data_IF_250674740819
#
_entry.id   IF_250674740819
#
_cell.length_a   1.000
_cell.length_b   1.000
_cell.length_c   1.000
_cell.angle_alpha   90.00
_cell.angle_beta   90.00
_cell.angle_gamma   90.00
#
_symmetry.space_group_name_H-M   'P 1'
#
loop_
_entity.id
_entity.type
_entity.pdbx_description
1 polymer ?
#
# COMPACT_ATOMS: atom_id res chain seq x y z
N UNK A 1 -17.28 3.12 -27.94
CA UNK A 1 -16.91 4.26 -27.40
C UNK A 1 -15.21 4.22 -27.29
N UNK A 2 -14.61 4.72 -27.64
CA UNK A 2 -13.45 4.69 -28.32
C UNK A 2 -12.37 6.13 -27.33
N UNK A 3 -11.72 5.81 -26.40
CA UNK A 3 -10.95 6.63 -25.85
C UNK A 3 -9.40 6.75 -25.98
N UNK A 4 -9.09 8.11 -27.12
CA UNK A 4 -7.81 8.43 -27.44
C UNK A 4 -6.93 8.72 -26.25
N UNK A 5 -6.08 8.79 -25.92
CA UNK A 5 -4.56 9.24 -24.60
C UNK A 5 -4.31 9.75 -25.70
N UNK A 6 -3.20 11.40 -25.17
CA UNK A 6 -2.31 11.75 -26.19
C UNK A 6 -1.17 12.65 -24.94
N UNK A 7 -0.25 12.51 -24.98
CA UNK A 7 0.64 12.75 -23.98
C UNK A 7 1.56 14.12 -24.53
N UNK A 8 1.50 14.74 -25.76
CA UNK A 8 1.77 15.61 -25.87
C UNK A 8 0.91 16.71 -26.76
N UNK A 9 1.27 17.82 -26.00
CA UNK A 9 0.35 18.96 -26.52
C UNK A 9 0.11 19.64 -27.71
N UNK A 10 1.17 19.47 -29.03
CA UNK A 10 1.01 19.85 -30.01
C UNK A 10 -0.02 18.44 -30.76
N UNK A 11 0.66 17.28 -30.26
CA UNK A 11 -0.01 15.98 -30.90
C UNK A 11 -1.88 16.30 -30.61
N UNK A 12 -1.91 16.66 -29.25
CA UNK A 12 -3.57 16.95 -29.22
C UNK A 12 -4.24 18.03 -29.70
N UNK A 13 -3.13 19.10 -30.39
CA UNK A 13 -4.27 19.97 -31.05
C UNK A 13 -3.98 19.28 -32.42
N UNK A 14 -3.39 18.65 -33.00
CA UNK A 14 -3.00 17.94 -34.51
C UNK A 14 -4.48 16.69 -34.91
N UNK A 15 -5.05 16.14 -33.39
CA UNK A 15 -5.79 14.69 -33.12
C UNK A 15 -7.01 15.71 -33.31
N UNK A 16 -7.01 17.05 -32.42
CA UNK A 16 -8.24 17.63 -32.64
C UNK A 16 -8.64 18.00 -34.17
N UNK A 17 -7.91 19.12 -34.55
CA UNK A 17 -7.89 19.90 -35.70
C UNK A 17 -8.01 18.87 -37.18
N UNK A 18 -7.95 17.40 -36.31
CA UNK A 18 -8.03 16.37 -37.45
C UNK A 18 -9.40 15.75 -37.53
N UNK A 19 -10.42 15.93 -36.03
CA UNK A 19 -11.57 15.30 -35.61
C UNK A 19 -12.60 16.66 -36.24
N UNK A 20 -12.23 17.55 -36.12
CA UNK A 20 -13.44 18.74 -36.73
C UNK A 20 -12.85 18.79 -38.24
N UNK A 21 -11.61 18.69 -38.92
CA UNK A 21 -12.20 18.28 -40.43
C UNK A 21 -12.77 16.58 -41.20
N UNK A 22 -12.90 15.92 -39.80
CA UNK A 22 -13.54 15.33 -40.29
C UNK A 22 -15.03 14.82 -39.75
N UNK A 23 -15.91 16.37 -38.86
CA UNK A 23 -16.79 16.08 -38.48
C UNK A 23 -17.43 14.92 -37.85
N UNK A 24 -16.46 14.67 -36.84
CA UNK A 24 -16.56 13.39 -36.21
C UNK A 24 -16.97 14.09 -34.24
N UNK A 25 -18.03 14.06 -33.92
CA UNK A 25 -18.71 14.17 -32.47
C UNK A 25 -17.59 13.63 -31.59
N UNK A 26 -17.19 14.46 -30.35
CA UNK A 26 -15.89 14.39 -29.54
C UNK A 26 -16.55 15.04 -28.64
N UNK A 27 -16.48 14.60 -27.35
CA UNK A 27 -17.09 14.89 -25.83
C UNK A 27 -15.19 14.55 -24.88
N UNK A 28 -14.99 15.72 -24.60
CA UNK A 28 -14.11 16.14 -23.69
C UNK A 28 -13.13 17.49 -23.74
N UNK A 29 -12.96 18.27 -22.94
CA UNK A 29 -11.66 18.63 -21.89
C UNK A 29 -12.54 19.27 -20.81
N UNK A 30 -12.12 18.53 -19.36
CA UNK A 30 -12.32 18.94 -18.11
C UNK A 30 -11.02 18.33 -17.32
N UNK A 31 -10.70 18.87 -16.78
CA UNK A 31 -10.74 20.43 -16.24
C UNK A 31 -9.35 20.91 -15.82
N UNK A 32 -8.72 22.14 -15.54
CA UNK A 32 -7.53 22.61 -14.95
C UNK A 32 -7.57 22.50 -13.44
N UNK A 33 -6.85 21.41 -13.40
CA UNK A 33 -5.63 21.87 -12.58
C UNK A 33 -4.41 21.88 -13.12
N UNK A 34 -4.36 22.69 -14.60
CA UNK A 34 -4.11 22.35 -15.79
C UNK A 34 -3.51 23.65 -16.18
N UNK A 35 -3.88 24.87 -15.74
CA UNK A 35 -3.74 26.66 -16.29
C UNK A 35 -3.02 27.24 -15.34
N UNK A 36 -3.30 26.66 -13.76
CA UNK A 36 -2.57 27.13 -12.86
C UNK A 36 -1.42 26.22 -11.95
N UNK A 37 -0.39 27.03 -12.45
CA UNK A 37 0.28 27.95 -11.92
C UNK A 37 1.48 27.01 -11.04
N UNK A 38 2.59 27.09 -11.00
CA UNK A 38 3.81 27.47 -12.50
C UNK A 38 4.74 26.96 -12.78
N UNK A 39 4.95 25.83 -12.30
CA UNK A 39 6.58 25.23 -12.51
C UNK A 39 6.87 23.62 -12.99
N UNK A 40 6.20 23.07 -13.16
CA UNK A 40 6.01 21.75 -13.31
C UNK A 40 5.30 20.72 -14.18
N UNK A 41 5.61 21.31 -15.54
CA UNK A 41 4.74 20.82 -16.53
C UNK A 41 4.96 20.29 -18.22
N UNK A 42 6.17 19.32 -17.77
CA UNK A 42 6.54 18.83 -19.38
C UNK A 42 5.52 17.45 -19.62
N UNK A 43 4.71 16.72 -18.60
CA UNK A 43 3.85 15.58 -18.08
C UNK A 43 3.07 14.81 -18.55
N UNK A 44 1.69 15.96 -18.43
CA UNK A 44 0.34 15.30 -18.38
C UNK A 44 -0.39 15.07 -19.72
N UNK A 45 -0.65 13.98 -19.79
CA UNK A 45 -1.74 12.70 -20.17
C UNK A 45 -3.33 13.47 -20.48
N UNK A 46 -3.35 13.88 -21.74
CA UNK A 46 -4.84 14.01 -22.01
C UNK A 46 -5.68 13.52 -22.82
N UNK A 47 -7.21 13.49 -22.45
CA UNK A 47 -7.96 11.89 -23.49
C UNK A 47 -9.24 12.52 -23.83
N UNK A 48 -9.14 12.35 -25.26
CA UNK A 48 -10.62 12.49 -26.16
C UNK A 48 -11.73 11.16 -26.05
N UNK A 49 -12.84 11.28 -25.77
CA UNK A 49 -13.85 10.49 -26.05
C UNK A 49 -14.40 10.02 -27.63
N UNK A 50 -14.14 9.21 -28.23
CA UNK A 50 -14.71 9.42 -29.71
C UNK A 50 -15.95 8.28 -29.50
N UNK A 51 -17.32 8.75 -30.31
CA UNK A 51 -18.47 7.84 -29.91
C UNK A 51 -19.04 6.64 -31.21
N UNK A 52 -17.91 6.43 -31.84
CA UNK A 52 -17.59 5.41 -33.44
C UNK A 52 -16.61 4.13 -32.70
N UNK A 53 -17.03 3.34 -33.31
CA UNK A 53 -16.40 1.96 -33.33
C UNK A 53 -15.24 1.77 -34.51
N UNK A 54 -14.35 1.29 -34.52
CA UNK A 54 -13.33 0.56 -35.38
C UNK A 54 -12.65 1.16 -36.55
N UNK A 55 -13.29 1.98 -37.34
CA UNK A 55 -12.68 2.54 -38.50
C UNK A 55 -11.60 3.46 -38.34
N UNK A 56 -11.73 4.55 -37.08
CA UNK A 56 -10.78 5.83 -36.81
C UNK A 56 -9.67 5.46 -36.41
N UNK A 57 -9.00 4.16 -36.15
CA UNK A 57 -7.72 4.28 -35.29
C UNK A 57 -6.92 3.95 -36.55
N UNK A 58 -7.03 3.14 -37.51
CA UNK A 58 -5.96 2.81 -38.02
C UNK A 58 -5.78 4.16 -39.26
N UNK A 59 -7.16 5.25 -39.51
CA UNK A 59 -6.43 6.55 -40.17
C UNK A 59 -5.67 7.58 -39.06
N UNK A 60 -6.13 7.42 -37.98
CA UNK A 60 -5.52 8.54 -36.91
C UNK A 60 -4.08 7.95 -36.49
N UNK A 61 -3.63 6.68 -36.90
CA UNK A 61 -2.16 6.06 -36.82
C UNK A 61 -1.50 6.54 -38.16
N UNK A 62 -2.34 6.54 -39.09
CA UNK A 62 -1.15 6.54 -40.37
C UNK A 62 -1.16 8.08 -40.46
N UNK A 63 -2.17 9.12 -40.18
CA UNK A 63 -1.51 10.57 -40.00
C UNK A 63 -1.42 10.55 -39.06
N UNK A 64 -1.08 10.26 -37.95
CA UNK A 64 -0.73 11.14 -36.78
C UNK A 64 0.06 10.10 -36.24
N UNK A 65 1.09 9.57 -36.20
CA UNK A 65 2.07 8.61 -35.87
C UNK A 65 2.72 8.54 -34.17
N UNK A 66 2.56 9.40 -33.57
CA UNK A 66 3.67 9.52 -32.78
C UNK A 66 2.40 9.65 -30.96
N UNK A 67 2.63 8.49 -30.36
CA UNK A 67 2.29 9.03 -28.37
C UNK A 67 0.43 8.84 -28.86
N UNK A 68 -0.03 8.41 -29.79
CA UNK A 68 -1.67 7.52 -29.42
C UNK A 68 -1.42 6.87 -28.54
N UNK A 69 -2.29 6.31 -27.64
CA UNK A 69 -2.65 5.15 -26.88
C UNK A 69 -4.41 4.67 -27.21
N UNK A 70 -4.93 3.95 -28.00
CA UNK A 70 -6.44 3.77 -27.97
C UNK A 70 -6.61 2.69 -27.00
N UNK A 71 -7.45 3.02 -26.23
CA UNK A 71 -8.17 2.02 -25.29
C UNK A 71 -9.45 2.07 -25.61
N UNK A 72 -10.19 1.04 -26.04
CA UNK A 72 -11.66 0.05 -26.24
C UNK A 72 -11.86 -0.01 -24.96
N UNK A 73 -13.20 0.48 -24.98
CA UNK A 73 -14.49 0.05 -23.73
C UNK A 73 -15.16 -0.93 -24.65
N UNK A 74 -14.68 -2.18 -24.32
CA UNK A 74 -15.71 -2.57 -24.43
C UNK A 74 -16.42 -3.73 -23.28
N UNK A 75 -17.62 -3.93 -22.25
CA UNK A 75 -18.51 -3.56 -22.03
C UNK A 75 -17.94 -4.59 -20.96
N UNK A 76 -17.39 -3.69 -19.92
CA UNK A 76 -17.36 -4.17 -18.12
C UNK A 76 -17.62 -3.39 -16.85
N UNK A 77 -18.71 -3.52 -16.59
CA UNK A 77 -19.38 -2.60 -15.68
C UNK A 77 -18.18 -1.97 -14.40
N UNK A 78 -16.36 -2.59 -14.79
CA UNK A 78 -15.64 -1.93 -13.54
C UNK A 78 -14.72 -0.46 -14.50
N UNK A 79 -15.32 0.35 -13.43
CA UNK A 79 -13.89 1.65 -13.80
C UNK A 79 -12.68 0.88 -14.09
N UNK A 80 -12.56 0.93 -15.23
CA UNK A 80 -10.26 1.33 -15.70
C UNK A 80 -10.18 2.03 -14.47
N UNK A 81 -9.86 1.53 -13.37
CA UNK A 81 -8.65 2.86 -12.97
C UNK A 81 -7.50 3.14 -13.54
N UNK A 82 -7.42 4.20 -13.60
CA UNK A 82 -6.07 4.80 -14.34
C UNK A 82 -5.57 5.36 -12.92
N UNK A 83 -4.46 4.69 -12.58
CA UNK A 83 -3.04 4.49 -11.87
C UNK A 83 -1.79 5.71 -12.55
N UNK A 84 -1.32 5.87 -11.44
CA UNK A 84 0.09 6.27 -11.93
C UNK A 84 1.03 5.57 -12.67
N UNK A 85 1.95 5.53 -13.66
CA UNK A 85 2.80 4.81 -14.13
C UNK A 85 3.73 3.71 -13.33
N UNK A 86 3.83 4.23 -12.18
CA UNK A 86 5.18 3.87 -11.38
C UNK A 86 4.15 2.33 -10.45
N UNK A 87 3.06 2.66 -10.27
CA UNK A 87 2.13 1.59 -10.16
C UNK A 87 1.50 0.67 -10.99
N UNK A 88 1.38 0.76 -12.12
CA UNK A 88 1.39 -0.09 -13.24
C UNK A 88 2.38 -0.91 -13.28
N UNK A 89 3.82 -0.54 -13.32
CA UNK A 89 4.80 -0.86 -13.57
C UNK A 89 5.17 -2.06 -12.36
N UNK A 90 4.80 -1.66 -11.27
CA UNK A 90 4.56 -2.12 -10.06
C UNK A 90 3.70 -3.76 -10.23
N UNK A 91 2.71 -3.70 -10.76
CA UNK A 91 1.45 -3.93 -10.45
C UNK A 91 1.77 -5.48 -12.00
N UNK A 92 2.41 -4.96 -13.11
CA UNK A 92 3.08 -6.08 -14.01
C UNK A 92 4.29 -6.69 -12.96
N UNK A 93 5.21 -6.30 -13.15
CA UNK A 93 6.28 -6.92 -11.80
C UNK A 93 5.71 -8.38 -10.99
N UNK A 94 4.34 -7.77 -10.20
CA UNK A 94 4.15 -8.87 -9.52
C UNK A 94 3.84 -10.13 -10.03
N UNK A 95 2.51 -9.60 -11.23
CA UNK A 95 1.68 -9.97 -12.05
C UNK A 95 2.88 -11.25 -13.02
N UNK A 96 4.19 -11.04 -13.44
CA UNK A 96 4.89 -11.39 -13.47
C UNK A 96 5.51 -12.46 -12.97
N UNK A 97 6.02 -12.30 -11.55
CA UNK A 97 6.66 -12.95 -10.38
C UNK A 97 5.79 -13.97 -9.78
N UNK A 98 4.04 -13.98 -10.05
CA UNK A 98 3.08 -14.52 -9.92
C UNK A 98 2.97 -15.99 -10.59
N UNK A 99 3.12 -15.33 -11.98
CA UNK A 99 2.96 -16.28 -12.93
C UNK A 99 4.09 -17.07 -13.33
N UNK A 100 5.09 -16.54 -12.92
CA UNK A 100 6.54 -17.69 -12.72
C UNK A 100 6.19 -19.11 -12.51
N UNK A 101 6.32 -19.93 -13.15
CA UNK A 101 5.73 -21.78 -13.10
C UNK A 101 7.40 -22.41 -12.17
N UNK A 102 8.46 -21.46 -12.66
CA UNK A 102 9.78 -22.07 -12.14
C UNK A 102 9.68 -21.61 -10.46
N UNK A 103 8.98 -20.65 -9.72
CA UNK A 103 8.25 -20.48 -8.60
C UNK A 103 7.22 -20.35 -7.97
N UNK A 104 7.02 -21.63 -7.43
CA UNK A 104 5.60 -22.09 -6.71
C UNK A 104 5.51 -21.48 -5.58
N UNK A 105 6.44 -20.84 -4.75
CA UNK A 105 6.48 -20.05 -3.78
C UNK A 105 5.22 -19.82 -3.70
N UNK A 106 4.51 -19.41 -2.22
CA UNK A 106 3.70 -19.09 -1.12
C UNK A 106 3.95 -17.39 -1.37
N UNK A 107 3.27 -16.55 -1.54
CA UNK A 107 3.49 -15.08 -1.11
C UNK A 107 3.00 -14.68 0.47
N UNK A 108 3.73 -14.01 1.13
CA UNK A 108 3.04 -13.51 2.46
C UNK A 108 3.86 -12.17 2.14
N UNK A 109 2.50 -11.05 2.30
CA UNK A 109 2.36 -9.83 2.51
C UNK A 109 2.43 -9.51 4.23
N UNK A 110 3.26 -8.80 4.66
CA UNK A 110 2.82 -8.11 5.99
C UNK A 110 2.50 -6.62 5.79
N UNK A 111 1.46 -6.99 6.73
CA UNK A 111 0.64 -5.49 6.33
C UNK A 111 0.33 -4.73 7.85
N UNK A 112 0.49 -3.51 8.07
CA UNK A 112 0.47 -2.90 9.45
C UNK A 112 -1.43 -2.13 8.99
N UNK A 113 -1.89 -2.47 7.95
CA UNK A 113 -3.11 -1.05 7.44
C UNK A 113 -2.97 0.01 7.66
N UNK A 114 -1.51 0.58 7.15
CA UNK A 114 -1.34 1.77 7.19
C UNK A 114 -0.84 1.82 5.50
N UNK A 115 -0.85 3.07 5.04
CA UNK A 115 -0.57 3.58 3.84
C UNK A 115 0.29 2.91 2.75
N UNK A 116 1.60 2.39 3.49
CA UNK A 116 2.23 1.87 2.15
C UNK A 116 1.93 -0.07 2.13
N UNK A 117 1.77 -0.57 3.27
CA UNK A 117 1.10 -1.98 3.45
C UNK A 117 -0.58 -2.17 2.78
N UNK A 118 -1.11 -0.77 2.24
CA UNK A 118 -2.23 -0.82 1.87
C UNK A 118 -1.92 -0.63 0.51
N UNK A 119 -1.23 0.15 0.33
CA UNK A 119 -0.69 0.25 -1.22
C UNK A 119 0.08 -0.99 -1.87
N UNK A 120 0.56 -2.03 -0.78
CA UNK A 120 1.38 -3.37 -1.21
C UNK A 120 0.23 -4.37 -1.75
N UNK A 121 -1.44 -4.36 -0.86
CA UNK A 121 -2.05 -5.13 -0.89
C UNK A 121 -2.96 -4.73 -2.20
N UNK A 122 -2.78 -3.19 -2.43
CA UNK A 122 -3.68 -2.59 -3.55
C UNK A 122 -3.00 -3.35 -5.01
N UNK A 123 -1.37 -3.07 -5.06
CA UNK A 123 -0.91 -3.77 -5.80
C UNK A 123 -1.04 -5.22 -6.21
N UNK A 124 -0.72 -6.43 -5.28
CA UNK A 124 -1.11 -7.38 -5.24
C UNK A 124 -2.35 -7.84 -5.44
N UNK A 125 -3.45 -7.15 -4.94
CA UNK A 125 -4.84 -7.60 -5.01
C UNK A 125 -5.41 -7.39 -6.98
N UNK A 126 -4.81 -6.00 -7.05
CA UNK A 126 -4.56 -5.87 -8.59
C UNK A 126 -4.05 -6.69 -9.79
N UNK A 127 -3.33 -6.87 -9.74
CA UNK A 127 -2.36 -8.09 -10.11
C UNK A 127 -3.21 -9.64 -10.31
N UNK A 128 -3.53 -9.89 -8.81
CA UNK A 128 -4.49 -11.30 -9.02
C UNK A 128 -5.89 -11.21 -9.61
N UNK A 129 -6.39 -10.05 -9.84
CA UNK A 129 -7.56 -9.88 -10.39
C UNK A 129 -7.24 -9.87 -12.08
N UNK A 130 -6.77 -8.65 -12.33
CA UNK A 130 -5.95 -8.56 -13.71
C UNK A 130 -5.61 -10.27 -14.57
N UNK A 131 -4.97 -10.99 -13.45
CA UNK A 131 -4.54 -12.75 -13.98
C UNK A 131 -5.38 -13.47 -14.02
N UNK A 132 -6.63 -13.52 -13.30
CA UNK A 132 -7.93 -13.82 -13.16
C UNK A 132 -8.40 -13.40 -14.71
N UNK A 133 -8.54 -12.68 -14.93
CA UNK A 133 -9.50 -11.44 -16.32
C UNK A 133 -8.84 -11.85 -17.02
N UNK A 134 -7.76 -12.11 -17.23
CA UNK A 134 -6.67 -12.67 -18.52
C UNK A 134 -6.46 -13.68 -18.67
N UNK A 135 -6.45 -14.56 -17.95
CA UNK A 135 -6.14 -16.61 -17.82
C UNK A 135 -7.07 -17.26 -17.09
N UNK A 136 -8.04 -16.44 -16.60
CA UNK A 136 -9.40 -17.45 -15.62
C UNK A 136 -8.56 -17.42 -14.30
N UNK A 137 -9.49 -18.08 -13.54
CA UNK A 137 -9.61 -18.29 -12.16
C UNK A 137 -8.74 -19.76 -11.77
N UNK A 138 -8.13 -20.50 -13.01
CA UNK A 138 -7.17 -21.48 -13.01
C UNK A 138 -5.93 -21.09 -12.52
N UNK A 139 -5.38 -19.84 -13.05
CA UNK A 139 -3.88 -19.46 -13.46
C UNK A 139 -3.71 -18.69 -11.75
N UNK A 140 -4.92 -18.75 -10.55
CA UNK A 140 -4.37 -18.22 -9.12
C UNK A 140 -3.96 -19.94 -8.32
N UNK A 141 -2.94 -20.18 -8.90
CA UNK A 141 -2.43 -21.50 -8.70
C UNK A 141 -1.71 -21.40 -6.70
N UNK A 142 -1.35 -20.18 -6.44
CA UNK A 142 -0.03 -19.27 -5.47
C UNK A 142 -1.21 -19.15 -4.53
N UNK A 143 -0.77 -19.69 -3.07
CA UNK A 143 -1.41 -19.17 -2.01
C UNK A 143 -0.55 -17.77 -1.84
N UNK A 144 -1.80 -16.49 -1.33
CA UNK A 144 -1.20 -15.45 -0.86
C UNK A 144 -1.62 -15.32 0.87
N UNK A 145 -0.95 -15.33 1.31
CA UNK A 145 -0.90 -14.96 3.01
C UNK A 145 -1.06 -13.09 2.98
N UNK A 146 -1.86 -12.82 3.68
CA UNK A 146 -1.70 -11.16 4.32
C UNK A 146 -1.87 -11.69 5.92
N UNK A 147 -0.35 -11.09 6.26
CA UNK A 147 -0.29 -11.11 7.85
C UNK A 147 -0.17 -9.60 8.26
N UNK A 148 -0.90 -10.11 9.85
CA UNK A 148 -1.22 -8.75 10.70
C UNK A 148 0.05 -9.18 11.89
N UNK A 149 0.49 -8.59 12.88
CA UNK A 149 0.91 -8.80 13.90
C UNK A 149 0.21 -7.79 15.44
N UNK A 150 -0.54 -8.12 16.42
CA UNK A 150 -0.79 -7.58 17.19
C UNK A 150 -0.12 -7.97 18.34
N UNK A 151 0.74 -6.95 18.78
CA UNK A 151 1.81 -6.91 19.80
C UNK A 151 0.71 -6.90 21.65
N UNK A 152 -0.82 -6.80 21.54
CA UNK A 152 -1.52 -6.66 22.67
C UNK A 152 -0.88 -5.09 23.39
N UNK A 153 -0.28 -4.28 22.73
CA UNK A 153 -0.26 -3.14 22.91
C UNK A 153 -0.24 -2.09 22.07
N UNK A 154 -0.86 -1.78 20.95
CA UNK A 154 -1.64 -0.91 20.27
C UNK A 154 -2.92 0.04 21.14
N UNK A 155 -2.99 1.20 20.62
CA UNK A 155 -4.06 1.63 21.17
C UNK A 155 -5.48 0.95 20.83
N UNK A 156 -6.59 0.87 21.54
CA UNK A 156 -7.64 -0.27 21.11
C UNK A 156 -8.33 0.31 20.33
N UNK A 157 -8.48 1.47 19.68
CA UNK A 157 -9.02 1.64 18.59
C UNK A 157 -8.33 1.64 17.21
N UNK A 158 -6.74 1.44 17.16
CA UNK A 158 -6.06 1.17 16.42
C UNK A 158 -5.75 -0.22 15.84
N UNK A 159 -5.62 -1.07 17.54
CA UNK A 159 -6.12 -3.10 17.21
C UNK A 159 -7.51 -2.89 16.68
N UNK A 160 -8.58 -2.43 16.81
CA UNK A 160 -9.99 -2.32 16.36
C UNK A 160 -10.02 -2.10 15.04
N UNK A 161 -9.30 -1.53 14.62
CA UNK A 161 -9.29 -0.68 13.32
C UNK A 161 -8.76 -2.00 12.25
N UNK A 162 -6.86 -2.74 12.93
CA UNK A 162 -6.28 -3.30 12.36
C UNK A 162 -7.41 -4.55 12.09
N UNK A 163 -8.03 -5.55 13.31
CA UNK A 163 -8.90 -6.22 13.25
C UNK A 163 -9.91 -6.21 12.17
N UNK A 164 -10.61 -5.26 12.27
CA UNK A 164 -11.49 -4.53 11.10
C UNK A 164 -11.05 -5.04 9.44
N UNK A 165 -9.84 -4.12 9.27
CA UNK A 165 -9.15 -4.51 8.26
C UNK A 165 -8.90 -5.58 7.67
N UNK A 166 -8.15 -6.36 8.18
CA UNK A 166 -8.03 -7.81 7.68
C UNK A 166 -8.93 -8.76 7.93
N UNK A 167 -10.12 -8.35 8.59
CA UNK A 167 -11.74 -8.98 8.64
C UNK A 167 -12.31 -8.70 7.16
N UNK A 168 -12.05 -7.65 6.90
CA UNK A 168 -13.02 -7.03 5.80
C UNK A 168 -12.36 -7.73 4.21
N UNK A 169 -10.61 -7.38 4.48
CA UNK A 169 -9.98 -8.48 3.43
C UNK A 169 -10.18 -9.61 2.71
N UNK A 170 -10.14 -10.33 3.89
CA UNK A 170 -10.60 -11.51 4.07
C UNK A 170 -11.56 -12.00 3.42
N UNK A 171 -13.12 -11.43 4.21
CA UNK A 171 -14.22 -11.42 3.04
C UNK A 171 -14.50 -10.83 1.90
N UNK A 172 -13.49 -9.75 1.68
CA UNK A 172 -13.51 -9.18 -0.01
C UNK A 172 -12.47 -10.91 -0.75
N UNK A 173 -11.75 -11.18 0.11
CA UNK A 173 -10.96 -12.00 -1.10
C UNK A 173 -11.57 -13.32 -1.19
N UNK A 174 -12.57 -14.01 -0.45
CA UNK A 174 -13.62 -15.09 -0.61
C UNK A 174 -14.97 -14.67 -1.33
N UNK A 175 -15.36 -13.42 -1.45
CA UNK A 175 -16.40 -13.00 -2.60
C UNK A 175 -15.56 -13.18 -4.34
N UNK A 176 -14.24 -12.56 -4.00
CA UNK A 176 -13.73 -12.32 -5.19
C UNK A 176 -12.86 -13.71 -5.97
N UNK A 177 -12.97 -14.79 -4.96
CA UNK A 177 -12.70 -16.05 -5.24
C UNK A 177 -11.17 -16.04 -5.54
N UNK A 178 -10.33 -15.55 -4.47
CA UNK A 178 -8.68 -14.71 -4.69
C UNK A 178 -8.13 -15.83 -4.06
N UNK A 179 -6.97 -16.30 -4.26
CA UNK A 179 -6.53 -17.36 -3.17
C UNK A 179 -5.94 -16.36 -2.32
N UNK A 180 -6.54 -15.83 -1.25
CA UNK A 180 -5.66 -14.90 -0.19
C UNK A 180 -6.23 -15.46 1.09
N UNK A 181 -5.74 -15.63 2.02
CA UNK A 181 -5.55 -16.27 3.56
C UNK A 181 -5.00 -15.09 4.18
N UNK A 182 -6.05 -14.71 5.28
CA UNK A 182 -5.59 -13.52 6.51
C UNK A 182 -5.39 -14.25 7.68
N UNK A 183 -3.88 -13.54 8.52
CA UNK A 183 -3.39 -13.94 9.48
C UNK A 183 -3.09 -13.32 10.59
N UNK A 184 -3.58 -13.34 11.58
CA UNK A 184 -3.28 -12.45 12.59
C UNK A 184 -1.93 -12.85 13.96
N UNK A 185 -0.79 -12.87 13.81
CA UNK A 185 -0.03 -13.19 14.54
C UNK A 185 -0.29 -12.55 15.93
N UNK A 186 0.22 -13.41 17.31
CA UNK A 186 0.29 -12.87 18.10
C UNK A 186 1.73 -13.46 18.76
N UNK A 187 2.62 -12.64 20.24
CA UNK A 187 3.54 -13.12 20.94
C UNK A 187 2.67 -13.87 21.63
N UNK A 188 3.82 -15.23 21.61
CA UNK A 188 2.79 -16.23 22.96
C UNK A 188 3.11 -15.84 24.19
N UNK A 189 2.52 -16.59 25.37
CA UNK A 189 2.28 -16.01 26.35
C UNK A 189 3.75 -15.83 27.38
N UNK A 190 4.59 -16.38 26.93
CA UNK A 190 6.13 -16.11 27.72
C UNK A 190 6.85 -15.13 27.40
N UNK A 191 6.21 -14.92 26.07
CA UNK A 191 6.80 -13.64 25.37
C UNK A 191 6.02 -12.24 25.34
N UNK A 192 5.04 -12.55 25.59
CA UNK A 192 4.01 -11.32 25.66
C UNK A 192 4.77 -10.31 26.81
N UNK A 193 4.04 -9.03 27.14
CA UNK A 193 4.48 -7.72 27.62
C UNK A 193 4.39 -8.27 29.67
N UNK A 194 2.95 -8.74 29.55
CA UNK A 194 2.71 -9.10 31.28
C UNK A 194 3.98 -10.02 31.73
N UNK A 195 4.11 -11.03 30.85
CA UNK A 195 5.04 -12.35 31.71
C UNK A 195 6.44 -11.74 31.51
N UNK A 196 7.24 -10.63 30.21
CA UNK A 196 8.65 -10.10 30.32
C UNK A 196 8.36 -8.87 30.63
N UNK A 197 7.65 -7.90 31.21
CA UNK A 197 7.88 -7.03 32.15
C UNK A 197 7.70 -6.36 33.22
N UNK A 198 6.52 -6.83 33.46
CA UNK A 198 5.57 -7.17 34.44
C UNK A 198 6.38 -8.45 35.54
N UNK A 199 6.24 -9.61 34.70
CA UNK A 199 6.23 -10.69 35.47
C UNK A 199 7.59 -10.81 35.96
N UNK A 200 8.93 -10.82 35.33
CA UNK A 200 10.04 -10.79 34.98
C UNK A 200 11.15 -9.68 34.94
N UNK A 201 10.41 -8.20 35.32
CA UNK A 201 11.03 -7.32 35.46
C UNK A 201 11.66 -6.92 34.48
N UNK A 202 11.88 -7.15 33.12
CA UNK A 202 12.51 -6.99 32.25
C UNK A 202 12.04 -5.72 31.20
N UNK A 203 13.60 -4.51 31.42
CA UNK A 203 12.94 -2.81 31.24
C UNK A 203 12.98 -3.21 29.57
N UNK A 204 11.65 -2.24 29.41
CA UNK A 204 11.11 -1.92 27.96
C UNK A 204 12.70 -0.95 27.47
N UNK A 205 12.68 -1.07 26.04
CA UNK A 205 13.68 -0.14 25.01
C UNK A 205 12.99 1.38 25.53
N UNK A 206 13.89 2.27 25.98
CA UNK A 206 13.85 3.97 25.63
C UNK A 206 14.68 4.50 24.82
N UNK A 207 14.82 5.84 24.31
CA UNK A 207 15.50 6.61 23.66
C UNK A 207 16.84 6.13 23.72
N UNK A 208 17.34 5.63 24.97
CA UNK A 208 18.73 5.37 25.07
C UNK A 208 19.17 4.09 24.93
N UNK A 209 17.89 2.87 24.44
CA UNK A 209 18.16 1.90 24.31
C UNK A 209 19.04 1.33 22.70
N UNK A 210 20.28 0.53 23.13
CA UNK A 210 20.85 0.12 21.81
C UNK A 210 20.30 -0.49 21.13
N UNK A 211 19.07 -1.35 21.89
CA UNK A 211 18.58 -2.54 21.14
C UNK A 211 17.21 -2.37 21.26
N UNK A 212 16.32 -2.41 20.28
CA UNK A 212 14.60 -2.15 20.21
C UNK A 212 14.11 -3.66 20.88
N UNK A 213 14.04 -4.09 22.19
CA UNK A 213 13.76 -5.38 22.26
C UNK A 213 11.97 -5.87 21.91
N UNK A 214 11.21 -4.17 21.90
CA UNK A 214 9.84 -4.79 22.08
C UNK A 214 9.86 -4.75 20.76
N UNK A 215 10.31 -4.48 19.59
CA UNK A 215 10.47 -5.00 18.42
C UNK A 215 10.84 -5.88 18.04
N UNK A 216 11.37 -6.79 18.43
CA UNK A 216 12.07 -8.05 18.40
C UNK A 216 10.65 -9.21 18.82
N UNK A 217 10.48 -9.30 20.51
CA UNK A 217 9.38 -9.74 21.27
C UNK A 217 8.11 -9.65 20.78
N UNK A 218 7.37 -8.69 19.90
CA UNK A 218 6.38 -8.49 20.01
C UNK A 218 5.75 -8.50 18.00
N UNK A 219 6.76 -8.08 17.47
CA UNK A 219 6.56 -8.08 15.93
C UNK A 219 7.19 -8.81 15.16
N UNK A 220 8.54 -9.19 15.33
CA UNK A 220 9.12 -10.28 14.67
C UNK A 220 9.13 -11.74 15.18
N UNK A 221 9.00 -11.90 16.39
CA UNK A 221 9.24 -13.56 16.35
C UNK A 221 7.68 -14.13 16.61
N UNK A 222 6.93 -13.36 16.59
CA UNK A 222 5.62 -14.10 16.35
C UNK A 222 5.37 -14.46 14.44
N UNK A 223 5.82 -12.91 13.69
CA UNK A 223 5.52 -13.12 12.17
C UNK A 223 6.63 -14.40 12.14
N UNK A 224 8.06 -14.43 12.98
CA UNK A 224 8.91 -15.20 12.25
C UNK A 224 8.43 -16.82 12.60
N UNK A 225 7.69 -16.97 13.66
CA UNK A 225 7.15 -18.40 13.65
C UNK A 225 6.31 -18.64 12.74
N UNK A 226 5.36 -17.97 12.23
CA UNK A 226 4.27 -18.26 11.15
C UNK A 226 5.23 -18.27 9.81
N UNK A 227 6.11 -17.61 9.35
CA UNK A 227 6.81 -17.72 8.57
C UNK A 227 7.35 -18.85 8.18
N UNK A 228 8.11 -19.55 9.79
CA UNK A 228 8.64 -20.87 9.99
C UNK A 228 7.32 -21.81 9.66
N UNK A 229 6.17 -21.84 9.67
CA UNK A 229 4.79 -22.53 9.73
C UNK A 229 5.05 -22.96 7.69
N UNK A 230 4.95 -21.98 7.30
CA UNK A 230 4.93 -21.46 5.59
C UNK A 230 5.84 -22.34 5.47
N UNK A 231 7.12 -22.07 5.85
CA UNK A 231 8.02 -22.93 5.04
C UNK A 231 8.66 -24.12 5.37
N UNK A 232 7.96 -24.77 6.54
CA UNK A 232 7.88 -26.22 6.53
C UNK A 232 6.61 -26.74 5.71
N UNK A 233 5.79 -26.15 6.00
CA UNK A 233 4.37 -26.63 4.44
C UNK A 233 4.22 -26.35 3.19
N UNK A 234 5.44 -25.56 2.51
CA UNK A 234 5.45 -25.12 1.01
C UNK A 234 6.95 -25.53 0.82
N UNK A 235 7.77 -25.67 1.66
CA UNK A 235 9.12 -25.89 1.62
C UNK A 235 9.98 -24.43 1.49
N UNK A 236 9.31 -23.43 0.66
CA UNK A 236 10.17 -21.85 0.67
C UNK A 236 8.92 -21.04 0.44
N UNK A 237 9.48 -19.50 0.90
CA UNK A 237 8.37 -18.44 0.72
C UNK A 237 8.79 -17.24 0.49
N UNK A 238 8.41 -16.27 -0.10
CA UNK A 238 8.50 -14.95 -0.39
C UNK A 238 7.75 -13.95 0.59
N UNK A 239 8.48 -12.69 0.84
CA UNK A 239 8.34 -12.09 1.65
C UNK A 239 8.07 -10.56 1.20
N UNK A 240 6.75 -10.31 0.82
CA UNK A 240 6.70 -8.77 0.41
C UNK A 240 6.61 -7.78 1.65
N UNK A 241 7.36 -6.84 1.41
CA UNK A 241 7.11 -5.72 2.47
C UNK A 241 7.32 -4.66 1.93
N UNK A 242 6.09 -3.53 2.58
CA UNK A 242 5.62 -2.34 1.83
C UNK A 242 6.95 -0.99 2.80
N UNK A 243 7.59 -1.38 2.27
CA UNK A 243 9.38 -0.53 2.39
C UNK A 243 9.67 0.58 1.46
N UNK A 244 9.64 1.64 1.61
CA UNK A 244 10.08 2.48 0.07
C UNK A 244 11.37 3.62 1.20
N UNK A 245 12.37 3.82 -0.22
CA UNK A 245 13.68 4.41 -0.18
C UNK A 245 12.98 6.00 0.72
N UNK A 246 12.48 6.61 0.01
CA UNK A 246 12.00 7.87 0.32
C UNK A 246 11.17 7.97 1.89
N UNK A 247 11.46 7.15 2.54
CA UNK A 247 10.87 7.34 3.90
C UNK A 247 11.70 7.29 4.84
N UNK A 248 13.08 6.59 5.04
CA UNK A 248 13.99 6.98 5.50
C UNK A 248 15.71 6.95 5.24
N UNK A 249 16.64 7.30 5.74
CA UNK A 249 18.10 6.98 5.34
C UNK A 249 17.92 5.71 5.94
N UNK A 250 17.37 5.34 7.28
CA UNK A 250 17.68 3.95 7.73
C UNK A 250 17.16 2.69 6.98
N UNK A 251 15.56 3.36 6.60
CA UNK A 251 15.16 2.18 5.69
C UNK A 251 15.92 2.03 3.88
N UNK A 252 16.32 3.15 3.69
CA UNK A 252 17.35 3.14 2.34
C UNK A 252 18.49 2.14 2.36
N UNK A 253 18.76 2.66 3.46
CA UNK A 253 20.57 1.57 3.67
C UNK A 253 19.66 0.00 3.97
N UNK A 254 18.98 -0.27 4.60
CA UNK A 254 18.33 -1.35 4.85
C UNK A 254 18.00 -2.41 3.63
N UNK A 255 17.25 -1.69 2.81
CA UNK A 255 16.61 -1.83 1.53
C UNK A 255 17.83 -2.64 0.25
N UNK A 256 19.49 -1.63 1.08
CA UNK A 256 20.61 -1.60 0.18
C UNK A 256 21.12 -2.75 0.45
N UNK A 257 21.29 -3.03 1.99
CA UNK A 257 21.75 -4.42 2.75
C UNK A 257 21.41 -5.75 1.65
N UNK A 258 20.00 -5.51 1.07
CA UNK A 258 19.54 -6.60 0.45
C UNK A 258 20.05 -6.75 -0.92
N UNK A 259 20.71 -5.91 -1.50
CA UNK A 259 21.00 -5.92 -2.88
C UNK A 259 22.46 -6.03 -3.16
N UNK A 260 22.97 -6.76 -2.42
CA UNK A 260 24.55 -7.02 -2.36
C UNK A 260 25.76 -6.00 -3.05
N UNK A 261 26.28 -6.70 -3.78
CA UNK A 261 27.43 -5.73 -4.31
C UNK A 261 27.42 -5.91 -5.75
N UNK A 262 26.03 -5.89 -6.33
CA UNK A 262 25.94 -6.29 -7.71
C UNK A 262 24.47 -5.59 -8.43
N UNK A 263 25.23 -4.59 -9.10
CA UNK A 263 23.35 -3.72 -9.90
C UNK A 263 22.44 -4.38 -10.22
N UNK A 264 22.42 -5.88 -10.39
CA UNK A 264 21.83 -7.16 -11.18
C UNK A 264 20.71 -8.12 -10.60
N UNK A 265 20.37 -7.47 -9.15
CA UNK A 265 19.44 -8.13 -8.68
C UNK A 265 18.01 -8.50 -9.17
N UNK A 266 17.25 -9.60 -9.41
CA UNK A 266 16.22 -9.99 -9.57
C UNK A 266 14.95 -9.37 -8.89
N UNK A 267 13.58 -9.08 -9.33
CA UNK A 267 12.45 -8.84 -8.42
C UNK A 267 12.29 -9.19 -7.28
N UNK A 268 12.81 -10.49 -6.41
CA UNK A 268 12.94 -11.39 -5.56
C UNK A 268 13.91 -11.77 -5.36
N UNK A 269 14.70 -11.67 -4.63
CA UNK A 269 16.14 -11.69 -3.49
C UNK A 269 15.96 -12.42 -2.17
N UNK A 270 17.25 -13.35 -2.10
CA UNK A 270 17.29 -14.13 -0.76
C UNK A 270 17.26 -13.30 0.18
N UNK A 271 16.40 -13.66 1.26
CA UNK A 271 16.83 -13.49 2.96
C UNK A 271 18.18 -14.40 3.75
N UNK A 272 18.15 -13.60 4.58
CA UNK A 272 19.23 -13.46 5.16
C UNK A 272 18.89 -15.33 5.95
N UNK A 273 18.25 -15.39 5.65
CA UNK A 273 16.85 -16.59 6.16
C UNK A 273 17.38 -17.87 5.28
N UNK A 274 17.34 -19.20 5.34
CA UNK A 274 17.11 -20.33 4.46
C UNK A 274 15.82 -20.43 3.75
N UNK A 275 15.71 -20.65 3.25
CA UNK A 275 14.30 -20.68 2.21
C UNK A 275 13.53 -19.84 2.34
N UNK A 276 13.70 -18.27 2.64
CA UNK A 276 13.50 -17.28 2.81
C UNK A 276 13.75 -16.50 1.36
N UNK A 277 12.50 -15.45 1.14
CA UNK A 277 13.02 -14.37 -0.30
C UNK A 277 12.37 -13.73 0.44
N UNK A 278 12.68 -12.41 -0.18
CA UNK A 278 12.01 -11.06 -0.28
C UNK A 278 11.72 -10.15 -1.25
N UNK A 279 10.44 -9.29 -1.57
CA UNK A 279 10.47 -8.42 -1.80
C UNK A 279 10.13 -7.13 -1.93
N UNK A 280 10.47 -6.03 -2.15
CA UNK A 280 9.83 -4.74 -1.82
C UNK A 280 9.45 -4.33 -3.63
N UNK A 281 8.00 -4.47 -3.53
CA UNK A 281 7.46 -3.96 -4.85
C UNK A 281 7.54 -2.43 -4.60
N UNK A 282 7.43 -1.70 -3.67
CA UNK A 282 6.95 -0.36 -3.40
C UNK A 282 8.00 0.53 -3.33
N UNK A 283 9.31 0.21 -3.52
CA UNK A 283 10.50 0.63 -3.02
C UNK A 283 10.75 2.08 -3.52
N UNK A 284 10.56 1.89 -4.77
CA UNK A 284 11.06 3.30 -5.76
C UNK A 284 9.52 4.66 -5.72
N UNK A 285 8.82 3.91 -5.25
CA UNK A 285 7.23 4.81 -5.01
C UNK A 285 7.16 6.12 -4.19
N UNK A 286 6.73 7.06 -5.22
CA UNK A 286 7.00 8.54 -4.19
C UNK A 286 5.32 8.44 -3.16
N UNK A 287 5.08 9.28 -2.13
CA UNK A 287 4.20 9.86 -1.43
C UNK A 287 3.15 10.03 -2.14
N UNK A 288 3.13 11.07 -2.77
CA UNK A 288 2.38 11.38 -3.51
C UNK A 288 1.95 10.55 -4.96
N UNK A 289 3.02 9.92 -5.60
CA UNK A 289 2.23 8.81 -5.99
C UNK A 289 1.52 7.75 -5.64
N UNK A 290 1.51 6.87 -4.38
CA UNK A 290 0.76 6.56 -3.46
C UNK A 290 -0.27 6.99 -3.07
N UNK A 291 -0.52 8.45 -2.70
CA UNK A 291 -1.75 9.10 -2.22
C UNK A 291 -2.39 9.21 -3.25
N UNK A 292 -1.99 9.47 -4.77
CA UNK A 292 -2.75 9.85 -5.98
C UNK A 292 -3.46 8.48 -6.79
N UNK A 293 -3.03 7.27 -5.84
CA UNK A 293 -3.58 6.36 -6.70
C UNK A 293 -4.64 5.67 -5.62
N UNK A 294 -4.57 5.87 -4.29
CA UNK A 294 -5.30 5.49 -3.11
C UNK A 294 -6.46 6.17 -3.00
N UNK A 295 -6.30 8.02 -3.45
CA UNK A 295 -7.11 8.65 -3.45
C UNK A 295 -8.51 8.61 -5.11
N UNK A 296 -8.21 7.99 -5.61
CA UNK A 296 -9.49 7.25 -6.58
C UNK A 296 -10.42 6.48 -5.48
N UNK A 297 -10.17 5.87 -4.84
CA UNK A 297 -11.28 5.47 -3.85
C UNK A 297 -12.01 6.42 -2.51
N UNK A 298 -11.62 7.73 -2.72
CA UNK A 298 -11.64 8.48 -2.07
C UNK A 298 -13.26 8.57 -1.06
N UNK A 299 -14.07 8.62 -2.69
CA UNK A 299 -15.51 8.25 -1.72
C UNK A 299 -16.02 7.11 -1.70
N UNK A 300 -15.16 5.80 -1.64
CA UNK A 300 -15.41 4.51 -1.56
C UNK A 300 -14.78 3.57 -0.68
N UNK A 301 -14.92 2.42 -0.87
CA UNK A 301 -13.36 1.41 -0.09
C UNK A 301 -12.52 1.01 -1.10
N UNK A 302 -11.52 0.73 -0.68
CA UNK A 302 -10.25 -0.35 -1.24
C UNK A 302 -10.79 -1.52 -2.17
N UNK A 303 -10.50 -1.89 -2.87
CA UNK A 303 -10.63 -3.09 -3.83
C UNK A 303 -10.84 -4.36 -2.78
N UNK A 304 -10.25 -4.58 -1.47
CA UNK A 304 -10.25 -4.93 -0.71
C UNK A 304 -11.41 -4.70 0.75
N UNK A 305 -12.10 -3.85 0.49
CA UNK A 305 -13.02 -3.58 1.60
C UNK A 305 -12.98 -2.66 2.40
N UNK A 306 -11.44 -2.15 2.66
CA UNK A 306 -10.87 -1.21 3.68
C UNK A 306 -11.53 0.36 3.44
N UNK A 307 -12.38 1.35 3.83
CA UNK A 307 -13.21 2.23 3.70
C UNK A 307 -11.80 3.12 3.63
N UNK A 308 -11.72 3.86 2.49
CA UNK A 308 -10.25 4.88 2.49
C UNK A 308 -10.34 5.89 3.22
N UNK A 309 -11.49 6.26 3.75
CA UNK A 309 -11.56 7.70 4.46
C UNK A 309 -11.29 7.31 6.35
N UNK A 310 -11.02 6.09 6.17
CA UNK A 310 -10.95 5.40 7.84
C UNK A 310 -9.19 5.43 7.06
N UNK A 311 -8.38 4.77 6.38
CA UNK A 311 -7.03 4.90 5.94
C UNK A 311 -6.86 6.06 6.40
N UNK A 312 -7.50 7.34 5.65
CA UNK A 312 -6.66 8.32 5.38
C UNK A 312 -7.05 9.50 6.80
N UNK A 313 -8.00 9.15 7.48
CA UNK A 313 -8.21 9.41 9.13
C UNK A 313 -6.98 9.46 9.55
N UNK A 314 -6.12 8.20 9.36
CA UNK A 314 -4.86 7.58 10.17
C UNK A 314 -4.11 9.11 9.87
N UNK A 315 -3.79 9.68 8.84
CA UNK A 315 -3.34 10.51 8.56
C UNK A 315 -3.36 12.10 8.51
N UNK A 316 -4.64 12.50 8.35
CA UNK A 316 -5.22 13.87 8.11
C UNK A 316 -5.26 14.58 8.88
N UNK A 317 -4.39 14.92 10.34
CA UNK A 317 -3.79 15.32 11.05
C UNK A 317 -2.03 15.67 11.52
N UNK A 318 -1.43 15.02 10.68
CA UNK A 318 0.05 14.78 10.49
C UNK A 318 0.41 15.53 9.39
N UNK A 319 1.32 16.33 9.00
CA UNK A 319 2.01 17.13 8.00
C UNK A 319 2.80 15.69 7.21
N UNK A 320 3.98 14.88 8.03
CA UNK A 320 3.33 13.63 7.30
C UNK A 320 4.14 12.44 8.29
N UNK A 321 3.00 11.52 8.54
CA UNK A 321 3.34 9.94 9.00
C UNK A 321 3.48 9.91 10.53
N UNK A 322 2.40 8.84 11.11
CA UNK A 322 2.80 8.50 12.47
C UNK A 322 3.89 7.51 12.60
N UNK A 323 4.66 6.86 11.32
CA UNK A 323 5.30 5.84 11.71
C UNK A 323 6.62 5.91 11.35
N UNK A 324 7.69 7.15 11.27
CA UNK A 324 8.56 7.60 10.95
C UNK A 324 9.23 8.04 12.32
N UNK A 325 10.36 6.75 12.85
CA UNK A 325 11.34 7.31 13.55
C UNK A 325 12.42 7.78 12.57
N UNK A 326 11.77 9.19 12.45
CA UNK A 326 12.82 9.84 11.74
C UNK A 326 14.25 10.84 13.16
N UNK A 327 14.97 9.72 12.51
CA UNK A 327 16.56 10.91 13.33
C UNK A 327 16.20 12.30 12.56
N UNK A 328 16.67 13.67 13.27
CA UNK A 328 17.07 14.70 12.70
C UNK A 328 15.82 15.61 12.72
N UNK A 329 15.98 16.57 13.86
CA UNK A 329 16.45 17.63 14.20
C UNK A 329 15.27 18.89 12.72
N UNK A 330 14.08 18.45 12.73
CA UNK A 330 12.86 19.96 12.60
C UNK A 330 12.24 20.55 13.76
N UNK A 331 12.11 21.43 14.13
CA UNK A 331 11.04 21.69 15.17
C UNK A 331 9.80 20.97 14.64
N UNK A 332 9.54 20.40 15.06
CA UNK A 332 8.02 19.30 15.01
C UNK A 332 6.98 19.85 15.68
N UNK A 333 6.41 20.55 15.39
CA UNK A 333 4.69 20.66 15.64
C UNK A 333 4.31 19.04 15.99
N UNK A 334 4.02 18.74 17.08
CA UNK A 334 2.93 17.19 17.13
C UNK A 334 3.35 16.31 15.97
N UNK A 335 4.29 15.24 15.99
CA UNK A 335 3.73 13.83 15.66
C UNK A 335 2.87 13.42 16.56
N UNK A 336 1.73 13.15 16.16
CA UNK A 336 1.20 12.39 16.21
C UNK A 336 1.62 10.81 15.55
N UNK A 337 2.02 10.23 16.78
CA UNK A 337 2.09 8.98 16.84
C UNK A 337 1.13 7.84 17.11
N UNK A 338 0.59 6.52 16.33
CA UNK A 338 0.21 5.62 16.77
C UNK A 338 0.88 4.43 17.59
N UNK A 339 1.79 4.91 18.41
CA UNK A 339 2.65 3.75 19.30
C UNK A 339 1.91 3.13 19.98
N UNK A 340 2.42 2.38 20.45
CA UNK A 340 1.98 1.57 21.65
C UNK A 340 1.81 2.40 22.91
N UNK A 341 1.18 1.80 23.83
CA UNK A 341 0.59 2.91 25.24
C UNK A 341 1.87 2.68 25.70
N UNK A 342 3.15 1.86 26.05
CA UNK A 342 3.85 1.39 26.62
C UNK A 342 4.98 2.17 25.86
N UNK A 343 5.02 2.63 25.11
CA UNK A 343 5.95 3.32 24.68
C UNK A 343 7.12 4.14 25.28
N UNK A 344 8.11 4.01 25.74
CA UNK A 344 9.43 4.80 26.27
C UNK A 344 10.53 5.46 25.11
N UNK A 345 10.07 4.99 23.90
CA UNK A 345 10.95 6.20 22.76
C UNK A 345 10.83 7.77 22.90
N UNK A 346 9.69 8.26 23.40
CA UNK A 346 9.25 9.39 22.74
C UNK A 346 8.96 9.81 24.16
N UNK A 347 9.43 11.50 24.61
CA UNK A 347 9.13 11.68 26.11
C UNK A 347 8.21 12.61 26.20
N UNK A 348 7.28 12.71 25.53
CA UNK A 348 5.39 13.02 25.15
C UNK A 348 4.67 11.82 24.02
N UNK A 349 4.03 11.21 24.31
CA UNK A 349 3.45 10.96 23.56
C UNK A 349 1.78 11.60 23.60
N UNK A 350 1.37 12.49 22.69
CA UNK A 350 0.31 13.59 22.55
C UNK A 350 -0.69 12.44 22.34
N UNK A 351 -1.20 11.19 21.64
CA UNK A 351 -2.30 10.63 21.84
C UNK A 351 -2.43 9.62 22.94
N UNK A 352 -1.56 9.43 23.93
CA UNK A 352 -1.62 9.10 25.34
C UNK A 352 -2.29 9.62 26.03
N UNK A 353 -1.76 11.12 25.67
CA UNK A 353 -2.44 12.75 27.04
C UNK A 353 -3.47 12.57 26.54
N UNK A 354 -3.90 12.60 25.06
CA UNK A 354 -5.51 12.98 24.84
C UNK A 354 -6.33 11.86 25.02
N UNK A 355 -5.85 10.61 25.31
CA UNK A 355 -6.67 9.44 25.45
C UNK A 355 -6.62 9.70 27.22
N UNK A 356 -6.22 10.28 27.96
CA UNK A 356 -5.59 10.08 29.39
C UNK A 356 -6.69 11.70 29.55
N UNK A 357 -6.53 12.55 28.86
CA UNK A 357 -7.65 13.50 29.01
C UNK A 357 -9.21 13.50 28.41
N UNK A 358 -9.64 12.37 27.79
CA UNK A 358 -10.89 11.94 27.60
C UNK A 358 -11.09 11.22 28.72
N UNK A 359 -10.59 10.00 28.89
CA UNK A 359 -11.16 9.60 30.16
C UNK A 359 -11.20 9.92 31.52
N UNK A 360 -10.27 11.09 32.01
CA UNK A 360 -10.55 12.19 33.45
C UNK A 360 -11.97 13.08 32.62
N UNK A 361 -11.88 13.56 31.32
CA UNK A 361 -13.26 13.71 31.40
C UNK A 361 -14.57 13.37 31.53
N UNK A 362 -14.34 11.73 30.85
CA UNK A 362 -15.32 10.86 31.02
C UNK A 362 -15.86 10.60 32.45
N UNK A 363 -14.53 10.25 33.18
CA UNK A 363 -14.74 10.04 34.90
C UNK A 363 -15.53 11.41 35.53
N UNK A 364 -14.72 12.50 35.13
CA UNK A 364 -15.49 13.55 36.04
C UNK A 364 -16.97 13.80 35.04
N UNK A 365 -17.21 13.47 34.03
CA UNK A 365 -18.86 13.78 33.52
C UNK A 365 -19.96 12.61 34.79
N UNK A 366 -19.10 11.65 34.68
CA UNK A 366 -19.80 10.67 35.58
C UNK A 366 -20.02 11.00 36.91
N UNK A 367 -18.54 12.00 37.24
CA UNK A 367 -19.14 12.39 38.80
C UNK A 367 -19.68 13.31 39.00
N UNK A 368 -20.26 14.22 38.10
CA UNK A 368 -20.95 15.38 38.57
C UNK A 368 -21.99 15.20 38.67
N UNK A 369 -22.80 13.78 38.03
CA UNK A 369 -24.12 13.78 37.68
C UNK A 369 -24.21 12.91 39.09
N UNK A 370 -23.92 12.88 40.11
CA UNK A 370 -23.53 12.36 41.69
C UNK A 370 -24.21 13.24 42.45
N UNK A 371 -23.65 14.77 42.48
CA UNK A 371 -23.20 15.34 43.34
C UNK A 371 -24.69 17.01 42.63
#
# INVERSE_FOLDING_TARGET
MSIISVMDREVLYKVKAWLMQQNIPHAGIITPKEIVLKEMYPLCNTSIKISSNNSIKDELEASIPEQLFFNEVVGLEHKKNVFVKEVYEIIKNLKEAYMDDANNRPFVLCSSFGKDSCMLIFCMWTALIEIREEFGIDALKRKVFIVSSDTGLEMPEVREYMYKCINAVQQEAIKERLPIETKIVEPDLNSSFAVKVIGKGVTISTGRSRRRNCTFWFKIEPMDKFIQEIVAQYGEVVIHLGVRHLESELRNKTIQKYRGDSDNEGFIIPHTKPKQFVCHPIKNLSTDELWDTLKNYENDKLPFGIPFSELFALYQNSNECPMQVSNQNKQSCGTNRNGCFVCQMIDEDKMLLFQRDVQIIFIKTLFRKNL
#
